data_IF_660826476423
#
_entry.id   IF_660826476423
#
_cell.length_a   1.000
_cell.length_b   1.000
_cell.length_c   1.000
_cell.angle_alpha   90.00
_cell.angle_beta   90.00
_cell.angle_gamma   90.00
#
_symmetry.space_group_name_H-M   'P 1'
#
loop_
_entity.id
_entity.type
_entity.pdbx_description
1 polymer ?
#
# COMPACT_ATOMS: atom_id res chain seq x y z
N UNK A 1 -17.23 -38.31 4.93
CA UNK A 1 -15.95 -39.12 3.79
C UNK A 1 -15.13 -39.55 4.67
N UNK A 2 -14.77 -40.44 4.27
CA UNK A 2 -13.47 -42.26 5.18
C UNK A 2 -12.34 -41.39 5.39
N UNK A 3 -11.85 -41.70 6.09
CA UNK A 3 -10.31 -41.84 6.26
C UNK A 3 -9.97 -42.85 5.59
N UNK A 4 -9.38 -43.21 4.68
CA UNK A 4 -8.34 -44.22 3.99
C UNK A 4 -7.68 -44.52 4.48
N UNK A 5 -7.02 -45.07 5.21
CA UNK A 5 -5.51 -45.67 5.88
C UNK A 5 -4.95 -46.26 4.47
N UNK A 6 -4.32 -46.07 3.36
CA UNK A 6 -3.35 -46.10 2.43
C UNK A 6 -2.36 -47.00 2.64
N UNK A 7 -2.09 -48.13 2.46
CA UNK A 7 -0.82 -49.21 2.20
C UNK A 7 -0.04 -47.71 2.31
N UNK A 8 0.94 -47.92 3.46
CA UNK A 8 2.28 -46.79 3.56
C UNK A 8 1.95 -46.11 4.84
N UNK A 9 0.07 -46.28 5.41
CA UNK A 9 0.59 -45.28 6.64
C UNK A 9 0.42 -44.04 6.65
N UNK A 10 0.32 -43.05 5.41
CA UNK A 10 -0.01 -42.31 5.31
C UNK A 10 -1.81 -42.03 5.82
N UNK A 11 -2.11 -40.64 6.92
CA UNK A 11 -3.37 -40.51 7.36
C UNK A 11 -3.73 -39.51 6.28
N UNK A 12 -4.93 -39.34 5.71
CA UNK A 12 -5.52 -38.40 4.81
C UNK A 12 -6.62 -37.92 5.34
N UNK A 13 -6.91 -36.50 6.06
CA UNK A 13 -7.92 -35.82 7.11
C UNK A 13 -8.38 -34.71 6.48
N UNK A 14 -9.49 -34.94 5.78
CA UNK A 14 -9.71 -33.73 5.44
C UNK A 14 -10.63 -33.06 6.16
N UNK A 15 -10.34 -31.76 6.54
CA UNK A 15 -11.43 -30.83 7.38
C UNK A 15 -13.09 -30.85 6.50
N UNK A 16 -13.80 -31.38 7.78
CA UNK A 16 -15.20 -31.42 6.48
C UNK A 16 -15.94 -29.56 6.16
N UNK A 17 -16.45 -29.46 5.46
CA UNK A 17 -16.86 -27.73 5.24
C UNK A 17 -18.22 -27.89 6.39
N UNK A 18 -17.81 -27.49 7.56
CA UNK A 18 -18.19 -26.62 8.56
C UNK A 18 -19.57 -25.91 8.32
N UNK A 19 -20.83 -27.35 8.30
CA UNK A 19 -21.75 -27.60 8.38
C UNK A 19 -22.24 -27.90 9.52
N UNK A 20 -21.39 -28.96 10.11
CA UNK A 20 -21.77 -30.15 11.42
C UNK A 20 -21.88 -29.18 12.71
N UNK A 21 -22.91 -30.02 13.79
CA UNK A 21 -22.63 -29.15 15.09
C UNK A 21 -21.25 -30.12 15.27
N UNK A 22 -19.99 -29.46 16.41
CA UNK A 22 -18.99 -29.87 16.36
C UNK A 22 -18.65 -31.23 17.65
N UNK A 23 -19.73 -30.90 17.94
CA UNK A 23 -19.81 -32.36 19.09
C UNK A 23 -20.90 -33.80 18.27
N UNK A 24 -21.18 -33.63 17.14
CA UNK A 24 -21.41 -34.34 16.15
C UNK A 24 -20.76 -35.92 16.05
N UNK A 25 -21.52 -37.10 17.13
CA UNK A 25 -19.88 -38.16 17.29
C UNK A 25 -19.28 -38.26 15.69
N UNK A 26 -19.14 -38.25 14.62
CA UNK A 26 -18.11 -37.63 13.68
C UNK A 26 -16.94 -37.16 13.76
N UNK A 27 -17.92 -36.40 13.64
CA UNK A 27 -16.51 -35.05 13.64
C UNK A 27 -15.43 -35.39 15.39
N UNK A 28 -16.14 -35.93 16.37
CA UNK A 28 -15.78 -35.94 17.47
C UNK A 28 -14.51 -36.89 16.88
N UNK A 29 -14.97 -38.35 16.41
CA UNK A 29 -13.87 -39.33 16.35
C UNK A 29 -12.93 -38.72 15.20
N UNK A 30 -12.89 -38.14 14.57
CA UNK A 30 -12.23 -37.31 13.56
C UNK A 30 -10.85 -36.86 13.96
N UNK A 31 -11.40 -36.02 15.20
CA UNK A 31 -10.29 -35.17 15.63
C UNK A 31 -9.58 -36.06 16.84
N UNK A 32 -10.36 -36.88 17.18
CA UNK A 32 -9.73 -37.51 18.21
C UNK A 32 -8.46 -38.43 17.68
N UNK A 33 -8.87 -39.08 16.00
CA UNK A 33 -7.65 -40.03 15.68
C UNK A 33 -6.23 -39.01 15.16
N UNK A 34 -6.97 -37.66 14.38
CA UNK A 34 -6.57 -36.91 14.15
C UNK A 34 -5.09 -36.58 15.75
N UNK A 35 -6.10 -35.85 16.34
CA UNK A 35 -5.19 -36.41 17.97
C UNK A 35 -4.07 -37.12 18.28
N UNK A 36 -4.32 -38.47 17.77
CA UNK A 36 -3.67 -39.92 18.18
C UNK A 36 -2.62 -39.48 17.08
N UNK A 37 -2.82 -39.53 15.98
CA UNK A 37 -1.66 -39.49 14.65
C UNK A 37 -0.91 -38.35 14.71
N UNK A 38 -0.82 -37.29 15.18
CA UNK A 38 -0.35 -36.28 16.05
C UNK A 38 0.50 -35.78 16.87
N UNK A 39 0.27 -37.05 17.88
CA UNK A 39 0.86 -37.30 19.27
C UNK A 39 1.97 -38.89 18.94
N UNK A 40 1.97 -39.54 17.62
CA UNK A 40 2.93 -39.97 16.85
C UNK A 40 4.21 -39.20 16.80
N UNK A 41 5.49 -39.02 16.96
CA UNK A 41 6.55 -38.83 16.22
C UNK A 41 6.75 -39.81 15.05
N UNK A 42 6.75 -38.99 13.82
CA UNK A 42 7.44 -39.21 12.60
C UNK A 42 6.04 -39.50 11.88
N UNK A 43 4.64 -39.76 11.93
CA UNK A 43 3.58 -40.17 11.82
C UNK A 43 3.58 -39.19 10.32
N UNK A 44 3.92 -39.62 9.25
CA UNK A 44 3.58 -39.51 7.86
C UNK A 44 2.31 -38.60 7.21
N UNK A 45 2.11 -37.43 7.40
CA UNK A 45 0.94 -36.48 6.97
C UNK A 45 0.47 -35.77 5.70
N UNK A 46 -0.08 -36.28 5.22
CA UNK A 46 -0.83 -35.16 4.10
C UNK A 46 -1.56 -34.27 3.97
N UNK A 47 -0.85 -33.08 3.59
CA UNK A 47 -1.39 -31.61 3.92
C UNK A 47 -1.93 -31.01 2.46
N UNK A 48 -3.27 -30.47 2.53
CA UNK A 48 -3.68 -30.11 1.10
C UNK A 48 -3.79 -28.63 1.68
N UNK A 49 -3.97 -27.49 0.64
CA UNK A 49 -4.08 -26.00 0.58
C UNK A 49 -5.78 -25.96 0.79
N UNK A 50 -6.22 -25.28 1.36
CA UNK A 50 -7.67 -25.33 1.65
C UNK A 50 -7.94 -24.13 1.20
N UNK A 51 -7.40 -22.55 1.67
CA UNK A 51 -7.96 -21.16 1.13
C UNK A 51 -6.63 -20.27 1.63
N UNK A 52 -6.95 -19.23 1.20
CA UNK A 52 -5.99 -18.24 1.90
C UNK A 52 -6.52 -17.82 2.83
N UNK A 53 -5.88 -17.27 3.86
CA UNK A 53 -6.48 -16.63 5.75
C UNK A 53 -6.52 -14.72 5.44
N UNK A 54 -5.42 -14.59 4.39
CA UNK A 54 -5.32 -12.95 4.30
C UNK A 54 -6.16 -12.41 4.01
N UNK A 55 -7.37 -12.71 2.92
CA UNK A 55 -8.45 -11.62 3.05
C UNK A 55 -9.22 -11.37 4.14
N UNK A 56 -9.79 -12.29 4.54
CA UNK A 56 -10.69 -12.57 5.86
C UNK A 56 -9.93 -12.28 7.04
N UNK A 57 -8.65 -12.36 7.61
CA UNK A 57 -7.72 -11.73 8.57
C UNK A 57 -7.23 -10.49 8.16
N UNK A 58 -8.00 -9.86 7.04
CA UNK A 58 -7.48 -8.14 6.80
C UNK A 58 -8.70 -7.31 7.07
N UNK A 59 -10.09 -8.32 6.42
CA UNK A 59 -11.33 -7.70 6.89
C UNK A 59 -11.77 -7.82 8.65
N UNK A 60 -11.37 -8.67 9.18
CA UNK A 60 -11.30 -8.82 10.36
C UNK A 60 -10.42 -7.68 11.45
N UNK A 61 -9.17 -7.75 10.69
CA UNK A 61 -8.70 -6.53 11.43
C UNK A 61 -8.97 -5.19 11.34
N UNK A 62 -9.68 -4.69 10.00
CA UNK A 62 -10.56 -3.43 9.63
C UNK A 62 -11.57 -3.40 10.46
N UNK A 63 -12.14 -4.26 10.82
CA UNK A 63 -13.78 -4.35 11.51
C UNK A 63 -13.45 -3.89 13.04
N UNK A 64 -11.86 -4.44 13.73
CA UNK A 64 -11.44 -4.31 14.81
C UNK A 64 -11.35 -2.81 15.06
N UNK A 65 -10.08 -2.69 13.97
CA UNK A 65 -10.03 -0.92 14.15
C UNK A 65 -11.07 -0.03 13.31
N UNK A 66 -11.85 -0.43 13.00
CA UNK A 66 -12.69 0.83 13.02
C UNK A 66 -13.71 0.97 14.42
N UNK A 67 -13.85 0.14 15.02
CA UNK A 67 -14.14 0.84 16.62
C UNK A 67 -13.29 1.86 17.24
N UNK A 68 -12.17 2.30 16.62
CA UNK A 68 -11.10 3.23 17.34
C UNK A 68 -11.25 4.48 16.11
N UNK A 69 -11.63 4.08 15.03
CA UNK A 69 -11.70 5.48 13.65
C UNK A 69 -12.78 6.39 14.34
N UNK A 70 -12.07 7.56 13.88
CA UNK A 70 -12.79 9.01 13.39
C UNK A 70 -14.03 8.90 12.44
N UNK A 71 -14.09 7.59 12.04
CA UNK A 71 -14.62 7.35 10.99
C UNK A 71 -16.23 6.49 11.31
N UNK A 72 -15.95 6.33 12.56
CA UNK A 72 -17.30 5.18 13.07
C UNK A 72 -17.89 5.66 13.06
N UNK A 73 -18.26 6.71 13.28
CA UNK A 73 -20.12 7.36 13.24
C UNK A 73 -20.57 7.60 12.25
N UNK A 74 -19.93 7.73 10.95
CA UNK A 74 -20.29 7.69 9.82
C UNK A 74 -20.52 6.73 8.97
N UNK A 75 -19.91 5.92 9.74
CA UNK A 75 -19.12 4.31 8.90
C UNK A 75 -20.99 3.19 9.71
N UNK A 76 -20.71 3.53 10.60
CA UNK A 76 -21.95 2.66 11.20
C UNK A 76 -22.82 3.23 12.11
N UNK A 77 -23.08 4.85 12.13
CA UNK A 77 -24.26 5.47 12.71
C UNK A 77 -25.78 4.85 12.26
N UNK A 78 -26.51 4.85 12.67
CA UNK A 78 -28.17 4.56 12.63
C UNK A 78 -28.48 5.63 10.92
N UNK A 79 -29.40 5.53 10.39
CA UNK A 79 -29.90 6.32 9.43
C UNK A 79 -30.78 7.17 9.80
N UNK A 80 -31.24 7.22 11.11
CA UNK A 80 -32.23 7.84 11.44
C UNK A 80 -31.46 8.98 12.11
N UNK A 81 -30.30 9.04 12.52
CA UNK A 81 -28.73 9.94 12.81
C UNK A 81 -28.23 10.90 11.54
N UNK A 82 -28.56 9.88 10.16
CA UNK A 82 -27.98 10.42 9.11
C UNK A 82 -29.20 11.33 8.68
N UNK A 83 -30.44 11.60 8.86
CA UNK A 83 -31.07 12.68 8.18
C UNK A 83 -30.85 13.74 9.14
N UNK A 84 -30.17 13.74 10.41
CA UNK A 84 -29.49 14.93 10.70
C UNK A 84 -28.16 14.92 10.08
N UNK A 85 -28.26 15.14 8.70
CA UNK A 85 -26.75 15.57 8.10
C UNK A 85 -26.49 17.07 8.52
N UNK A 86 -26.06 16.97 9.93
CA UNK A 86 -25.75 18.90 10.46
C UNK A 86 -26.00 19.83 9.23
N UNK A 87 -26.88 20.47 9.09
CA UNK A 87 -27.39 21.84 8.07
C UNK A 87 -25.76 22.64 8.15
N UNK A 88 -24.89 22.39 7.09
CA UNK A 88 -23.64 22.48 6.86
C UNK A 88 -22.41 21.80 6.88
N UNK A 89 -22.90 20.63 6.82
CA UNK A 89 -21.75 19.34 6.68
C UNK A 89 -22.01 18.75 5.02
N UNK A 90 -23.15 19.28 4.09
CA UNK A 90 -23.16 19.03 2.82
C UNK A 90 -22.66 20.42 1.90
N UNK A 91 -21.81 19.79 1.84
CA UNK A 91 -21.28 21.23 0.56
C UNK A 91 -21.76 20.63 -0.84
N UNK A 92 -22.79 21.34 -0.99
CA UNK A 92 -23.67 21.54 -2.81
C UNK A 92 -22.75 22.73 -3.35
N UNK A 93 -21.64 21.38 -3.95
CA UNK A 93 -21.27 22.39 -5.34
C UNK A 93 -21.42 22.23 -6.10
N UNK A 94 -22.03 23.46 -6.94
CA UNK A 94 -22.95 23.14 -8.11
C UNK A 94 -22.28 23.01 -9.36
N UNK A 95 -22.73 22.66 -10.50
CA UNK A 95 -21.68 22.72 -11.46
C UNK A 95 -21.43 23.52 -11.77
N UNK A 96 -20.72 24.87 -12.20
CA UNK A 96 -19.91 25.48 -12.63
C UNK A 96 -19.81 25.45 -14.16
N UNK A 97 -20.38 26.26 -14.80
CA UNK A 97 -20.44 26.53 -16.41
C UNK A 97 -18.88 26.63 -16.67
N UNK A 98 -17.98 26.08 -17.46
CA UNK A 98 -16.51 26.57 -17.67
C UNK A 98 -15.46 26.26 -16.24
N UNK A 99 -14.72 26.35 -16.64
CA UNK A 99 -13.48 25.74 -15.79
C UNK A 99 -13.46 26.72 -14.32
N UNK A 100 -13.84 27.92 -14.22
CA UNK A 100 -14.01 28.45 -12.71
C UNK A 100 -12.52 28.95 -12.11
N UNK A 101 -12.78 29.71 -11.01
CA UNK A 101 -11.66 29.64 -10.26
C UNK A 101 -10.84 28.66 -9.80
N UNK A 102 -9.86 28.59 -9.22
CA UNK A 102 -8.92 27.22 -9.20
C UNK A 102 -9.34 26.92 -7.42
N UNK A 103 -9.56 25.72 -6.97
CA UNK A 103 -10.06 25.94 -5.33
C UNK A 103 -9.03 26.63 -4.63
N UNK A 104 -8.85 26.11 -2.94
CA UNK A 104 -7.89 26.96 -2.50
C UNK A 104 -6.67 26.29 -2.11
N UNK A 105 -5.59 27.22 -2.17
CA UNK A 105 -3.98 26.04 -1.86
C UNK A 105 -3.88 25.29 -3.38
N UNK A 106 -4.40 25.37 -4.32
CA UNK A 106 -4.51 25.06 -5.85
C UNK A 106 -3.88 25.91 -6.70
N UNK A 107 -2.71 25.82 -7.12
CA UNK A 107 -1.87 26.69 -8.34
C UNK A 107 -3.06 27.02 -9.29
N UNK A 108 -2.84 28.07 -9.45
CA UNK A 108 -3.87 28.39 -10.85
C UNK A 108 -3.62 27.73 -12.02
N UNK A 109 -2.69 27.37 -12.75
CA UNK A 109 -1.88 26.92 -13.83
C UNK A 109 -2.07 25.14 -13.48
N UNK A 110 -1.78 24.72 -12.42
CA UNK A 110 -2.86 23.04 -12.68
C UNK A 110 -4.20 23.02 -12.43
N UNK A 111 -4.89 24.12 -11.73
CA UNK A 111 -6.03 23.75 -12.28
C UNK A 111 -6.48 23.52 -13.40
N UNK A 112 -6.29 24.62 -14.19
CA UNK A 112 -6.35 24.95 -15.51
C UNK A 112 -6.10 24.18 -16.56
N UNK A 113 -4.83 23.61 -16.53
CA UNK A 113 -4.83 21.90 -17.16
C UNK A 113 -5.49 21.10 -16.46
N UNK A 114 -5.85 20.56 -14.95
CA UNK A 114 -6.52 19.61 -15.21
C UNK A 114 -7.91 19.95 -15.37
N UNK A 115 -8.44 20.95 -15.30
CA UNK A 115 -10.07 20.88 -15.36
C UNK A 115 -10.38 21.47 -16.94
N UNK A 116 -9.41 21.83 -17.78
CA UNK A 116 -9.90 21.61 -19.13
C UNK A 116 -10.06 20.64 -19.63
N UNK A 117 -9.33 19.61 -19.32
CA UNK A 117 -10.68 18.41 -20.01
C UNK A 117 -10.91 17.03 -18.91
N UNK A 118 -12.17 18.13 -18.17
CA UNK A 118 -13.10 17.88 -17.26
C UNK A 118 -14.17 18.69 -17.70
N UNK A 119 -15.49 17.25 -17.73
CA UNK A 119 -16.61 17.94 -17.80
C UNK A 119 -17.00 18.61 -16.37
N UNK A 120 -18.10 19.10 -16.55
CA UNK A 120 -18.74 20.08 -15.51
C UNK A 120 -19.25 19.20 -14.27
N UNK A 121 -19.66 18.07 -13.83
CA UNK A 121 -19.72 17.33 -12.96
C UNK A 121 -18.33 16.89 -12.65
N UNK A 122 -17.35 16.45 -12.84
CA UNK A 122 -16.28 16.00 -13.01
C UNK A 122 -15.23 17.31 -12.05
N UNK A 123 -15.24 18.20 -12.66
CA UNK A 123 -14.47 19.39 -11.98
C UNK A 123 -15.57 19.90 -10.61
N UNK A 124 -16.96 19.56 -10.52
CA UNK A 124 -17.57 19.73 -9.23
C UNK A 124 -16.94 18.97 -8.55
N UNK A 125 -17.29 17.49 -8.28
CA UNK A 125 -16.30 16.80 -8.01
C UNK A 125 -14.86 17.01 -7.50
N UNK A 126 -14.09 17.29 -8.02
CA UNK A 126 -12.80 17.70 -7.55
C UNK A 126 -12.57 18.82 -6.86
N UNK A 127 -13.42 19.73 -7.23
CA UNK A 127 -13.50 21.37 -6.40
C UNK A 127 -14.57 20.60 -4.81
N UNK A 128 -15.56 19.69 -4.70
CA UNK A 128 -16.00 19.42 -3.55
C UNK A 128 -14.66 18.50 -2.92
N UNK A 129 -13.86 17.23 -3.12
CA UNK A 129 -13.12 16.87 -2.52
C UNK A 129 -11.94 17.86 -1.76
N UNK A 130 -11.62 18.86 -3.02
CA UNK A 130 -10.46 19.95 -2.53
C UNK A 130 -10.87 20.42 -0.83
N UNK A 131 -12.54 21.11 -1.29
CA UNK A 131 -13.16 21.67 -0.39
C UNK A 131 -13.28 20.73 0.86
N UNK A 132 -13.73 19.21 1.03
CA UNK A 132 -13.73 18.59 2.30
C UNK A 132 -12.00 18.24 2.52
N UNK A 133 -11.02 18.34 1.75
CA UNK A 133 -9.78 18.19 2.39
C UNK A 133 -8.94 19.01 3.35
N UNK A 134 -9.85 20.46 2.44
CA UNK A 134 -9.12 21.72 3.50
C UNK A 134 -9.70 22.20 4.85
N UNK A 135 -11.58 21.62 4.87
CA UNK A 135 -11.71 21.71 6.16
C UNK A 135 -11.49 20.16 6.95
N UNK A 136 -10.68 18.73 6.31
CA UNK A 136 -10.74 18.21 7.27
C UNK A 136 -9.15 18.70 7.63
N UNK A 137 -8.14 19.37 7.23
CA UNK A 137 -7.27 19.91 7.29
C UNK A 137 -7.29 20.84 8.82
N UNK A 138 -7.84 22.34 8.22
CA UNK A 138 -8.11 22.96 9.82
C UNK A 138 -8.91 22.80 10.67
N UNK A 139 -9.64 21.72 10.62
CA UNK A 139 -10.19 20.78 12.02
C UNK A 139 -9.40 19.80 12.73
N UNK A 140 -8.42 19.38 11.78
CA UNK A 140 -6.99 18.42 12.31
C UNK A 140 -6.81 19.10 13.43
N UNK A 141 -6.10 20.29 13.35
CA UNK A 141 -5.71 21.05 14.58
C UNK A 141 -6.54 21.28 15.74
N UNK A 142 -7.74 20.61 15.88
CA UNK A 142 -8.13 20.68 16.69
C UNK A 142 -8.62 19.19 17.02
N UNK A 143 -8.20 18.89 18.45
CA UNK A 143 -7.89 16.89 18.55
C UNK A 143 -9.31 16.16 18.63
N UNK A 144 -10.51 16.86 18.26
CA UNK A 144 -11.80 16.29 18.45
C UNK A 144 -12.65 16.06 16.78
N UNK A 145 -11.96 16.77 15.32
CA UNK A 145 -12.10 16.87 14.37
C UNK A 145 -13.29 15.25 13.71
N UNK A 146 -14.75 16.01 13.53
CA UNK A 146 -15.06 14.39 12.86
C UNK A 146 -14.41 14.36 11.12
N UNK A 147 -13.72 13.34 11.02
CA UNK A 147 -13.45 12.85 9.78
C UNK A 147 -14.56 13.25 8.42
N UNK A 148 -14.39 13.12 7.32
CA UNK A 148 -14.90 13.85 6.58
C UNK A 148 -15.02 12.82 5.47
N UNK A 149 -16.20 12.89 4.70
CA UNK A 149 -16.04 11.56 3.35
C UNK A 149 -16.50 12.34 2.57
N UNK A 150 -16.28 11.52 1.27
CA UNK A 150 -16.74 12.47 0.05
C UNK A 150 -17.35 11.07 -0.90
N UNK A 151 -18.78 10.97 -1.61
CA UNK A 151 -19.17 10.05 -2.09
C UNK A 151 -19.26 11.00 -3.47
N UNK A 152 -18.40 10.22 -4.60
CA UNK A 152 -19.21 10.73 -6.07
C UNK A 152 -18.98 9.31 -6.64
N UNK A 153 -20.60 9.83 -7.12
CA UNK A 153 -20.95 8.63 -7.76
C UNK A 153 -21.28 9.08 -9.58
N UNK A 154 -20.82 7.61 -10.01
CA UNK A 154 -20.80 7.76 -11.69
C UNK A 154 -21.52 6.79 -12.56
N UNK A 155 -22.35 6.86 -13.34
CA UNK A 155 -22.51 6.01 -13.92
C UNK A 155 -21.74 5.35 -14.91
N UNK A 156 -22.12 4.27 -15.72
CA UNK A 156 -21.09 3.37 -16.38
C UNK A 156 -20.62 4.22 -16.94
N UNK A 157 -19.12 4.51 -17.76
CA UNK A 157 -18.58 4.97 -19.30
C UNK A 157 -17.92 6.78 -18.53
N UNK A 158 -18.84 7.25 -17.18
CA UNK A 158 -18.93 8.52 -16.97
C UNK A 158 -17.56 8.92 -16.80
N UNK A 159 -16.43 8.19 -17.23
CA UNK A 159 -14.78 8.59 -16.69
C UNK A 159 -14.66 8.59 -15.37
N UNK A 160 -15.19 8.12 -14.28
CA UNK A 160 -14.53 8.00 -12.92
C UNK A 160 -13.02 7.93 -12.45
N UNK A 161 -12.55 6.66 -13.29
CA UNK A 161 -11.10 6.16 -13.27
C UNK A 161 -10.32 8.02 -13.98
N UNK A 162 -10.78 8.86 -14.62
CA UNK A 162 -10.03 10.19 -15.17
C UNK A 162 -10.65 11.47 -13.98
N UNK A 163 -11.76 11.15 -13.32
CA UNK A 163 -12.16 12.10 -11.82
C UNK A 163 -11.29 11.97 -10.86
N UNK A 164 -10.57 10.48 -10.58
CA UNK A 164 -9.70 10.15 -9.40
C UNK A 164 -8.46 10.27 -10.19
N UNK A 165 -7.81 10.08 -11.61
CA UNK A 165 -6.54 10.94 -11.89
C UNK A 165 -6.63 12.50 -11.21
N UNK A 166 -7.44 13.35 -11.73
CA UNK A 166 -7.52 14.39 -11.17
C UNK A 166 -7.68 15.18 -10.00
N UNK A 167 -8.67 14.44 -9.26
CA UNK A 167 -8.75 14.33 -7.65
C UNK A 167 -6.90 14.08 -7.01
N UNK A 168 -6.46 13.68 -7.44
CA UNK A 168 -5.16 13.16 -7.16
C UNK A 168 -4.09 14.06 -7.36
N UNK A 169 -4.54 14.56 -8.75
CA UNK A 169 -3.04 15.74 -9.15
C UNK A 169 -3.33 16.80 -8.76
N UNK A 170 -4.37 17.24 -7.88
CA UNK A 170 -5.13 18.37 -7.55
C UNK A 170 -4.56 18.52 -5.72
N UNK A 171 -5.22 17.39 -5.29
CA UNK A 171 -4.86 17.15 -3.90
C UNK A 171 -3.64 17.60 -3.62
N UNK A 172 -2.75 16.58 -4.69
CA UNK A 172 -1.21 16.54 -4.35
C UNK A 172 -0.41 17.99 -4.29
N UNK A 173 -1.10 18.91 -5.35
CA UNK A 173 -0.77 19.80 -6.14
C UNK A 173 -0.95 21.17 -5.09
N UNK A 174 -2.09 20.80 -3.64
CA UNK A 174 -2.71 21.62 -2.97
C UNK A 174 -1.83 22.09 -1.66
N UNK A 175 -0.43 21.80 -1.44
CA UNK A 175 0.31 22.04 -0.12
C UNK A 175 1.67 20.67 -0.10
N UNK A 176 2.87 21.00 0.07
CA UNK A 176 4.18 20.85 0.28
C UNK A 176 4.30 18.89 1.02
N UNK A 177 3.30 18.70 1.85
CA UNK A 177 3.52 17.69 2.47
C UNK A 177 2.42 16.42 2.13
N UNK A 178 1.75 16.12 1.22
CA UNK A 178 0.60 15.41 0.86
C UNK A 178 0.95 13.89 0.69
N UNK A 179 0.91 12.32 0.81
CA UNK A 179 1.07 11.22 0.39
C UNK A 179 -0.72 11.20 0.29
N UNK A 180 -1.41 10.31 -1.26
CA UNK A 180 -2.41 10.06 -1.14
C UNK A 180 -2.38 8.44 -1.04
N UNK A 181 -3.19 7.76 -0.59
CA UNK A 181 -3.42 6.19 -0.85
C UNK A 181 -4.36 6.39 -2.02
N UNK A 182 -3.94 5.25 -2.84
CA UNK A 182 -5.42 5.20 -3.38
C UNK A 182 -5.77 3.78 -3.60
N UNK A 183 -6.77 2.64 -3.53
CA UNK A 183 -7.19 1.35 -3.09
C UNK A 183 -8.26 1.17 -4.21
N UNK A 184 -8.33 -0.10 -4.41
CA UNK A 184 -9.85 -0.23 -5.71
C UNK A 184 -9.51 -1.83 -5.44
N UNK A 185 -11.11 -2.36 -6.06
CA UNK A 185 -11.23 -3.93 -5.31
C UNK A 185 -10.67 -4.75 -6.11
N UNK A 186 -9.99 -4.48 -7.31
CA UNK A 186 -9.24 -5.97 -8.23
C UNK A 186 -8.00 -4.90 -8.47
N UNK A 187 -6.91 -5.88 -8.74
CA UNK A 187 -5.71 -5.12 -8.85
C UNK A 187 -5.54 -4.76 -10.98
N UNK A 188 -6.23 -5.31 -11.42
CA UNK A 188 -6.65 -3.92 -12.72
C UNK A 188 -7.15 -2.81 -12.60
N UNK A 189 -8.02 -2.52 -11.30
CA UNK A 189 -8.39 -1.28 -11.61
C UNK A 189 -7.00 -0.42 -10.75
N UNK A 190 -6.81 -0.68 -10.11
CA UNK A 190 -5.57 -0.26 -9.45
C UNK A 190 -4.25 0.16 -10.88
N UNK A 191 -4.02 -0.61 -11.40
CA UNK A 191 -3.08 -0.53 -12.58
C UNK A 191 -3.87 0.51 -13.27
N UNK A 192 -5.12 0.49 -13.92
CA UNK A 192 -5.69 1.32 -14.58
C UNK A 192 -5.22 2.40 -13.89
N UNK A 193 -5.55 3.00 -12.94
CA UNK A 193 -5.27 4.04 -11.90
C UNK A 193 -3.77 4.65 -12.39
N UNK A 194 -2.90 3.81 -12.08
CA UNK A 194 -1.83 3.69 -12.25
C UNK A 194 -1.24 4.38 -13.39
N UNK A 195 -1.65 3.72 -14.21
CA UNK A 195 -1.31 3.71 -15.97
C UNK A 195 -1.73 5.27 -15.91
N UNK A 196 -2.48 5.84 -15.54
CA UNK A 196 -3.14 7.21 -15.73
C UNK A 196 -2.34 8.20 -15.01
N UNK A 197 -2.65 7.99 -13.63
CA UNK A 197 -1.66 9.17 -12.92
C UNK A 197 -0.31 8.92 -13.52
N UNK A 198 0.61 8.21 -13.58
CA UNK A 198 1.83 7.79 -14.54
C UNK A 198 1.88 8.79 -16.02
N UNK A 199 0.55 8.83 -16.67
CA UNK A 199 0.85 9.66 -18.09
C UNK A 199 0.75 11.05 -17.86
N UNK A 200 0.00 11.52 -17.06
CA UNK A 200 -0.19 13.07 -16.56
C UNK A 200 0.90 13.20 -15.90
N UNK A 201 1.53 12.72 -15.00
CA UNK A 201 2.88 13.05 -14.37
C UNK A 201 3.95 13.20 -15.47
N UNK A 202 3.98 12.42 -16.82
CA UNK A 202 5.09 13.22 -18.02
C UNK A 202 4.30 14.02 -18.55
N UNK A 203 2.88 14.06 -18.96
CA UNK A 203 2.29 14.76 -19.91
C UNK A 203 2.29 16.44 -18.96
N UNK A 204 1.80 16.51 -17.86
CA UNK A 204 2.08 17.58 -17.21
C UNK A 204 3.81 18.50 -16.85
N UNK A 205 4.46 18.05 -17.61
CA UNK A 205 5.66 18.22 -17.40
C UNK A 205 5.54 19.38 -18.48
N UNK A 206 5.08 20.09 -18.87
CA UNK A 206 5.00 21.54 -19.70
C UNK A 206 6.00 22.33 -18.94
N UNK A 207 6.99 23.08 -20.31
CA UNK A 207 8.11 23.99 -20.76
C UNK A 207 7.37 25.57 -19.66
N UNK A 208 6.94 25.21 -18.75
CA UNK A 208 6.95 26.64 -17.49
C UNK A 208 7.58 26.78 -16.65
N UNK A 209 8.68 27.78 -16.55
CA UNK A 209 9.65 28.45 -15.57
C UNK A 209 9.88 27.83 -14.45
N UNK A 210 11.18 28.26 -14.01
CA UNK A 210 11.35 28.52 -12.41
C UNK A 210 10.83 27.10 -11.41
N UNK A 211 10.51 26.35 -11.42
CA UNK A 211 10.14 25.59 -10.47
C UNK A 211 10.10 23.82 -10.86
N UNK A 212 11.28 23.21 -10.42
CA UNK A 212 11.40 22.01 -11.45
C UNK A 212 10.18 21.04 -10.94
N UNK A 213 9.98 20.37 -11.98
CA UNK A 213 8.51 19.44 -11.54
C UNK A 213 9.01 18.20 -10.41
N UNK A 214 8.44 18.61 -9.24
CA UNK A 214 8.68 17.69 -8.46
C UNK A 214 7.70 16.22 -8.79
N UNK A 215 8.62 15.47 -9.19
CA UNK A 215 8.28 14.27 -9.83
C UNK A 215 7.83 13.81 -8.43
N UNK A 216 6.74 13.00 -9.24
CA UNK A 216 5.26 12.41 -8.60
C UNK A 216 5.82 11.72 -8.43
N UNK A 217 6.49 10.74 -6.49
CA UNK A 217 6.78 9.19 -6.26
C UNK A 217 5.60 8.49 -6.37
N UNK A 218 5.63 7.85 -7.30
CA UNK A 218 4.15 6.48 -7.66
C UNK A 218 4.96 5.31 -7.05
N UNK A 219 4.19 4.61 -6.15
CA UNK A 219 4.19 3.17 -5.19
C UNK A 219 3.73 2.59 -5.80
N UNK A 220 3.51 1.19 -5.84
CA UNK A 220 2.20 0.39 -5.92
C UNK A 220 3.16 -0.48 -4.66
N UNK A 221 1.94 -1.13 -3.99
CA UNK A 221 2.03 -1.87 -3.21
C UNK A 221 0.77 -3.20 -3.62
N UNK A 222 2.05 -4.53 -3.69
CA UNK A 222 1.30 -5.77 -4.20
C UNK A 222 2.21 -6.73 -4.46
N UNK A 223 2.10 -7.56 -5.24
CA UNK A 223 2.56 -9.04 -5.62
C UNK A 223 2.85 -8.63 -7.03
N UNK A 224 4.27 -8.90 -7.66
CA UNK A 224 4.75 -8.69 -9.27
C UNK A 224 3.81 -9.70 -10.13
N UNK A 225 3.50 -11.11 -9.79
CA UNK A 225 2.72 -11.99 -10.29
C UNK A 225 1.22 -11.79 -10.83
N UNK A 226 0.73 -10.03 -10.15
CA UNK A 226 -1.09 -10.16 -10.29
C UNK A 226 -0.60 -8.47 -10.71
N UNK A 227 0.70 -8.05 -10.78
CA UNK A 227 0.82 -6.44 -11.56
C UNK A 227 0.56 -6.74 -13.12
N UNK A 228 0.21 -5.48 -13.74
CA UNK A 228 0.19 -5.25 -15.13
C UNK A 228 2.13 -4.97 -15.68
N UNK A 229 1.96 -5.08 -16.77
CA UNK A 229 3.88 -5.12 -17.01
C UNK A 229 4.24 -3.78 -17.24
N UNK A 230 2.85 -2.60 -17.54
CA UNK A 230 3.55 -1.29 -17.47
C UNK A 230 3.31 -0.66 -15.70
N UNK A 231 2.82 -1.22 -15.13
CA UNK A 231 2.78 -1.10 -13.29
C UNK A 231 4.25 -2.13 -12.98
N UNK A 232 4.81 -2.71 -13.29
CA UNK A 232 5.74 -3.33 -12.20
C UNK A 232 6.83 -2.72 -12.04
N UNK A 233 7.44 -1.44 -13.10
CA UNK A 233 8.29 -0.32 -12.54
C UNK A 233 7.92 0.45 -11.23
N UNK A 234 6.85 0.72 -10.88
CA UNK A 234 6.19 1.36 -9.65
C UNK A 234 6.12 0.46 -8.72
N UNK A 235 6.20 -1.04 -8.54
CA UNK A 235 6.82 -1.97 -7.20
C UNK A 235 7.62 -1.51 -6.28
N UNK A 236 7.11 -1.07 -5.30
CA UNK A 236 8.08 -1.24 -3.77
C UNK A 236 8.89 -2.21 -3.89
N UNK A 237 8.90 -3.18 -4.54
CA UNK A 237 10.05 -4.37 -3.95
C UNK A 237 10.85 -4.21 -5.37
N UNK A 238 10.46 -3.57 -6.70
CA UNK A 238 11.54 -3.36 -7.57
C UNK A 238 12.18 -1.90 -7.50
N UNK A 239 11.45 -1.13 -7.31
CA UNK A 239 12.14 0.72 -6.52
C UNK A 239 13.36 -0.09 -5.37
N UNK A 240 12.62 -0.70 -4.33
CA UNK A 240 14.06 -0.69 -3.09
C UNK A 240 14.85 -1.64 -3.85
N UNK A 241 15.27 -2.39 -4.79
CA UNK A 241 16.08 -3.37 -5.26
C UNK A 241 16.84 -2.40 -6.32
N UNK A 242 16.23 -1.67 -6.79
CA UNK A 242 16.78 -0.87 -7.88
C UNK A 242 17.48 0.39 -7.12
N UNK A 243 17.03 0.78 -6.09
CA UNK A 243 17.77 1.85 -5.19
C UNK A 243 18.73 1.26 -4.33
N UNK A 244 18.61 0.01 -4.12
CA UNK A 244 19.96 -0.70 -3.18
C UNK A 244 20.98 -1.43 -4.24
N UNK A 245 20.36 -1.58 -5.60
CA UNK A 245 21.71 -1.76 -6.66
C UNK A 245 22.15 -0.33 -7.26
N UNK A 246 21.73 0.85 -7.09
CA UNK A 246 22.00 1.98 -7.36
C UNK A 246 23.27 2.32 -6.65
N UNK A 247 22.97 2.20 -4.68
CA UNK A 247 23.73 2.34 -4.11
C UNK A 247 24.76 1.25 -4.07
N UNK A 248 25.21 0.38 -4.08
CA UNK A 248 26.22 -0.66 -4.38
C UNK A 248 26.88 -0.45 -5.82
N UNK A 249 25.96 0.10 -6.53
CA UNK A 249 26.87 0.34 -7.87
C UNK A 249 27.67 2.04 -7.71
N UNK A 250 27.28 2.79 -6.97
CA UNK A 250 27.93 4.28 -6.30
C UNK A 250 28.86 3.58 -5.44
N UNK A 251 28.91 2.59 -4.32
CA UNK A 251 29.76 2.38 -3.78
C UNK A 251 31.26 1.47 -4.30
N UNK A 252 30.78 0.80 -5.56
CA UNK A 252 31.80 -0.26 -6.22
C UNK A 252 32.65 0.92 -7.59
N UNK A 253 31.70 2.05 -7.60
CA UNK A 253 32.12 3.15 -8.28
C UNK A 253 33.49 4.08 -7.81
N UNK A 254 32.82 4.77 -6.69
CA UNK A 254 33.60 5.03 -5.51
C UNK A 254 35.01 4.51 -5.13
N UNK A 255 34.69 3.02 -4.76
CA UNK A 255 35.51 2.25 -4.79
C UNK A 255 36.82 2.13 -5.68
N UNK A 256 36.13 1.86 -7.09
CA UNK A 256 37.24 2.06 -8.07
C UNK A 256 38.03 3.50 -8.47
N UNK A 257 37.38 4.63 -8.04
CA UNK A 257 38.06 5.91 -8.16
C UNK A 257 38.94 6.02 -6.97
N UNK A 258 39.06 5.23 -5.59
CA UNK A 258 39.59 5.34 -4.96
C UNK A 258 41.05 4.97 -5.12
N UNK A 259 40.89 3.76 -5.88
CA UNK A 259 41.95 2.77 -6.33
C UNK A 259 42.81 3.29 -7.89
N UNK A 260 42.57 4.55 -8.04
CA UNK A 260 43.16 4.97 -9.34
C UNK A 260 44.82 5.32 -8.96
N UNK A 261 45.84 4.50 -9.54
CA UNK A 261 46.88 4.61 -9.19
C UNK A 261 47.53 6.23 -9.47
N UNK A 262 47.38 7.04 -8.31
CA UNK A 262 48.86 7.94 -8.24
C UNK A 262 50.49 7.17 -9.24
N UNK A 263 50.50 7.49 -10.06
CA UNK A 263 51.54 6.90 -10.50
C UNK A 263 53.03 7.26 -10.07
N UNK A 264 53.13 6.17 -9.21
CA UNK A 264 54.15 6.78 -7.65
C UNK A 264 54.33 5.60 -7.23
N UNK A 265 55.39 4.67 -6.96
CA UNK A 265 55.80 3.89 -5.95
C UNK A 265 55.16 2.35 -6.24
N UNK A 266 55.91 1.45 -6.60
CA UNK A 266 55.39 0.03 -6.24
C UNK A 266 55.53 -0.56 -4.79
N UNK A 267 54.24 -1.49 -5.00
CA UNK A 267 53.95 -2.08 -3.72
C UNK A 267 52.98 -3.14 -3.50
N UNK A 268 52.83 -4.12 -3.92
CA UNK A 268 51.61 -4.96 -4.34
C UNK A 268 50.71 -5.25 -2.84
N UNK A 269 49.70 -5.54 -2.93
CA UNK A 269 49.11 -5.54 -1.86
C UNK A 269 48.83 -7.27 -2.00
N UNK A 270 49.40 -7.60 -0.54
CA UNK A 270 49.72 -9.29 -1.30
C UNK A 270 48.17 -9.79 -0.39
N UNK A 271 48.14 -11.23 -1.24
CA UNK A 271 46.71 -11.24 -0.86
C UNK A 271 46.13 -12.03 0.49
N UNK A 272 47.10 -12.13 1.33
CA UNK A 272 47.22 -12.17 2.97
C UNK A 272 46.38 -11.02 3.57
N UNK A 273 46.46 -9.70 3.15
CA UNK A 273 46.47 -8.06 3.56
C UNK A 273 44.52 -8.22 2.91
N UNK A 274 44.63 -8.63 1.93
CA UNK A 274 43.10 -8.49 0.84
C UNK A 274 41.94 -9.82 1.77
N UNK A 275 42.85 -10.52 1.86
CA UNK A 275 41.71 -11.57 2.77
C UNK A 275 41.69 -10.79 4.45
N UNK A 276 42.23 -10.02 4.85
CA UNK A 276 42.52 -10.15 6.38
C UNK A 276 41.08 -8.77 5.72
N UNK A 277 41.10 -7.65 5.13
CA UNK A 277 40.31 -7.15 5.02
C UNK A 277 38.80 -7.29 4.71
N UNK A 278 38.80 -8.07 3.57
CA UNK A 278 37.41 -9.51 3.46
C UNK A 278 36.91 -10.01 4.87
N UNK A 279 37.60 -10.31 5.74
CA UNK A 279 37.15 -11.18 6.79
C UNK A 279 36.19 -9.95 7.75
N UNK A 280 36.85 -9.01 7.67
CA UNK A 280 36.73 -8.11 8.95
C UNK A 280 35.47 -7.01 7.98
N UNK A 281 35.43 -6.55 6.89
CA UNK A 281 33.82 -6.69 6.22
C UNK A 281 33.12 -7.26 6.48
N UNK A 282 33.12 -9.08 6.01
CA UNK A 282 32.10 -9.79 6.46
C UNK A 282 31.42 -9.95 8.17
N UNK A 283 32.70 -9.41 9.22
CA UNK A 283 32.29 -9.14 10.79
C UNK A 283 31.36 -8.17 11.13
N UNK A 284 31.18 -6.83 10.11
CA UNK A 284 30.89 -5.62 10.36
C UNK A 284 29.41 -5.52 9.72
N UNK A 285 29.33 -6.56 8.54
CA UNK A 285 27.97 -6.86 7.99
C UNK A 285 27.01 -7.42 8.99
N UNK A 286 27.80 -8.33 9.85
CA UNK A 286 26.80 -9.53 10.24
C UNK A 286 26.27 -8.49 12.09
N UNK A 287 27.22 -7.96 12.00
CA UNK A 287 26.98 -6.98 13.37
C UNK A 287 25.98 -5.99 12.75
N UNK A 288 25.81 -5.68 11.96
CA UNK A 288 24.80 -5.01 11.03
C UNK A 288 23.16 -5.38 11.17
N UNK A 289 23.52 -6.05 10.38
CA UNK A 289 22.35 -7.33 10.13
C UNK A 289 21.88 -7.87 11.94
N UNK A 290 22.67 -8.16 12.74
CA UNK A 290 22.15 -8.52 13.56
C UNK A 290 21.59 -7.56 14.51
N UNK A 291 21.93 -6.04 14.75
CA UNK A 291 21.74 -5.32 15.23
C UNK A 291 19.92 -4.43 14.32
N UNK A 292 19.56 -4.70 13.21
CA UNK A 292 18.80 -4.50 12.34
C UNK A 292 17.28 -5.53 13.03
N UNK A 293 18.16 -6.61 13.12
CA UNK A 293 17.33 -7.81 13.43
C UNK A 293 16.55 -7.46 14.79
N UNK A 294 17.50 -6.86 15.97
CA UNK A 294 17.09 -6.78 17.20
C UNK A 294 15.89 -5.58 17.14
N UNK A 295 16.32 -4.43 16.35
CA UNK A 295 15.69 -3.51 16.21
C UNK A 295 13.95 -3.75 15.87
N UNK A 296 14.40 -4.65 14.86
CA UNK A 296 12.75 -5.31 13.90
C UNK A 296 11.73 -5.92 15.45
N UNK A 297 12.72 -6.88 16.05
CA UNK A 297 11.67 -7.54 17.40
C UNK A 297 11.51 -6.47 18.40
N UNK A 298 12.09 -5.98 18.85
CA UNK A 298 11.87 -4.58 19.42
C UNK A 298 10.26 -3.10 18.81
N UNK A 299 10.19 -3.57 17.75
CA UNK A 299 9.17 -2.53 17.33
C UNK A 299 8.29 -3.68 16.99
N UNK A 300 8.01 -5.04 17.17
CA UNK A 300 7.16 -5.92 17.38
C UNK A 300 6.62 -6.09 18.74
N UNK A 301 7.71 -6.11 19.52
CA UNK A 301 7.12 -6.17 21.73
C UNK A 301 5.86 -4.95 21.71
N UNK A 302 6.80 -3.89 20.85
CA UNK A 302 5.76 -2.40 21.54
C UNK A 302 4.83 -2.42 20.33
N UNK A 303 4.18 -3.07 19.98
CA UNK A 303 3.17 -3.02 18.78
C UNK A 303 2.11 -4.71 19.65
N UNK A 304 2.51 -5.10 20.48
CA UNK A 304 1.70 -5.62 21.26
C UNK A 304 0.95 -5.34 22.60
N UNK A 305 1.72 -4.56 23.02
CA UNK A 305 1.52 -3.98 24.54
C UNK A 305 0.87 -3.04 24.58
N UNK A 306 0.30 -2.12 22.85
CA UNK A 306 -0.60 -0.82 23.13
C UNK A 306 -1.48 -1.75 22.49
#
# INVERSE_FOLDING_TARGET
>A
CCVDEFPGGVVDALTGGGSGALNDPRERNRREQMRAALSRPNTPLRVSKLASLTPPLREMRALIASHASPLRRRLFGSAAATNAIPRGSSVSVHAVAGVGPAPDGVPADVWTRVASGLNAPQRAAVRATCVAASRARNDAAAASAPASAVLIQGPPGTGKTRAIAAIVDVVLSSGSDKRVLVCAQSNGAVDEILARLAKDAKEGGGRSSESSPRRRAIVRLGREEVAREDAKKYLATRLANDERAAASASARNAAAAASKPSEGGGGGETASSLRARLEKLGDEIKKADDASCRQLDSIQLDALHA
#
